data_IF_074788351283
#
_entry.id   IF_074788351283
#
_cell.length_a   1.000
_cell.length_b   1.000
_cell.length_c   1.000
_cell.angle_alpha   90.00
_cell.angle_beta   90.00
_cell.angle_gamma   90.00
#
_symmetry.space_group_name_H-M   'P 1'
#
loop_
_entity.id
_entity.type
_entity.pdbx_description
1 polymer ?
#
# COMPACT_ATOMS: atom_id res chain seq x y z
N UNK A 1 -12.66 10.92 18.01
CA UNK A 1 -14.22 10.89 19.14
C UNK A 1 -15.67 10.83 18.51
N UNK A 2 -15.31 9.88 17.64
CA UNK A 2 -16.35 8.88 16.89
C UNK A 2 -16.79 7.24 17.23
N UNK A 3 -16.06 7.06 18.26
CA UNK A 3 -16.18 5.55 19.04
C UNK A 3 -17.49 5.74 19.61
N UNK A 4 -18.35 5.62 20.28
CA UNK A 4 -19.15 5.43 21.45
C UNK A 4 -20.75 5.80 20.56
N UNK A 5 -20.59 5.84 19.75
CA UNK A 5 -21.64 5.99 18.55
C UNK A 5 -22.39 4.97 18.45
N UNK A 6 -22.19 3.41 18.56
CA UNK A 6 -22.63 2.31 18.31
C UNK A 6 -21.38 1.08 18.89
N UNK A 7 -21.38 0.97 19.84
CA UNK A 7 -20.96 0.01 20.54
C UNK A 7 -21.90 -1.58 20.13
N UNK A 8 -20.79 -2.77 19.53
CA UNK A 8 -21.70 -3.49 18.78
C UNK A 8 -22.52 -4.26 20.15
N UNK A 9 -23.97 -4.60 19.91
CA UNK A 9 -25.06 -5.49 20.35
C UNK A 9 -24.24 -6.54 21.44
N UNK A 10 -23.61 -7.13 20.44
CA UNK A 10 -23.23 -8.41 21.55
C UNK A 10 -21.26 -8.26 20.37
N UNK A 11 -20.55 -8.82 21.87
CA UNK A 11 -19.56 -8.80 21.52
C UNK A 11 -18.62 -9.49 20.05
N UNK A 12 -20.14 -11.23 19.99
CA UNK A 12 -19.71 -12.22 18.96
C UNK A 12 -19.93 -11.23 17.61
N UNK A 13 -20.13 -10.45 17.32
CA UNK A 13 -20.85 -9.56 16.01
C UNK A 13 -19.61 -9.55 15.27
N UNK A 14 -18.04 -9.23 16.05
CA UNK A 14 -17.33 -8.62 15.81
C UNK A 14 -16.63 -9.28 14.96
N UNK A 15 -16.25 -10.94 15.38
CA UNK A 15 -15.51 -11.94 14.72
C UNK A 15 -16.01 -12.39 13.57
N UNK A 16 -16.33 -12.22 12.85
CA UNK A 16 -16.93 -12.44 11.46
C UNK A 16 -16.26 -11.52 10.42
N UNK A 17 -16.63 -10.07 10.83
CA UNK A 17 -16.07 -9.24 10.26
C UNK A 17 -14.12 -9.06 10.53
N UNK A 18 -13.79 -9.31 11.60
CA UNK A 18 -12.44 -9.62 11.85
C UNK A 18 -11.58 -10.92 11.30
N UNK A 19 -12.54 -12.13 10.92
CA UNK A 19 -11.98 -13.14 10.31
C UNK A 19 -12.02 -12.55 8.66
N UNK A 20 -13.19 -12.25 7.99
CA UNK A 20 -13.27 -12.00 6.68
C UNK A 20 -11.99 -11.02 6.36
N UNK A 21 -11.54 -10.05 6.85
CA UNK A 21 -10.40 -8.57 6.94
C UNK A 21 -9.45 -9.58 7.03
N UNK A 22 -9.03 -10.06 7.73
CA UNK A 22 -7.61 -10.95 7.51
C UNK A 22 -7.47 -12.02 6.67
N UNK A 23 -8.80 -12.21 6.35
CA UNK A 23 -8.33 -13.58 5.21
C UNK A 23 -8.59 -12.99 4.16
N UNK A 24 -9.79 -12.03 4.07
CA UNK A 24 -9.23 -10.74 2.58
C UNK A 24 -7.90 -10.16 2.40
N UNK A 25 -7.15 -9.80 3.34
CA UNK A 25 -5.57 -9.07 3.34
C UNK A 25 -5.15 -9.97 2.65
N UNK A 26 -5.14 -11.36 2.96
CA UNK A 26 -4.29 -12.91 2.60
C UNK A 26 -4.61 -13.16 1.22
N UNK A 27 -5.90 -13.31 0.71
CA UNK A 27 -6.29 -13.23 -0.48
C UNK A 27 -6.00 -12.21 -1.40
N UNK A 28 -5.93 -11.15 -1.12
CA UNK A 28 -5.80 -9.74 -2.16
C UNK A 28 -4.59 -9.97 -2.47
N UNK A 29 -3.08 -9.96 -1.47
CA UNK A 29 -2.22 -9.78 -1.55
C UNK A 29 -1.46 -11.20 -2.67
N UNK A 30 -2.19 -12.04 -2.59
CA UNK A 30 -1.93 -13.44 -3.70
C UNK A 30 -3.00 -12.64 -4.86
N UNK A 31 -3.89 -12.54 -4.57
CA UNK A 31 -4.24 -11.87 -6.25
C UNK A 31 -3.24 -11.00 -6.85
N UNK A 32 -2.66 -10.08 -5.98
CA UNK A 32 -1.70 -9.04 -6.25
C UNK A 32 -0.39 -9.56 -7.07
N UNK A 33 0.17 -10.99 -6.59
CA UNK A 33 1.24 -11.37 -7.38
C UNK A 33 0.80 -11.93 -8.45
N UNK A 34 -0.20 -12.09 -8.87
CA UNK A 34 -0.80 -12.87 -10.35
C UNK A 34 -1.20 -12.04 -11.02
N UNK A 35 -1.75 -10.16 -10.84
CA UNK A 35 -1.86 -9.45 -11.20
C UNK A 35 -1.05 -8.58 -12.62
N UNK A 36 -1.61 -8.78 -13.87
CA UNK A 36 -0.87 -8.58 -14.95
C UNK A 36 -1.06 -6.76 -15.10
N UNK A 37 -2.64 -6.28 -14.91
CA UNK A 37 -2.10 -4.71 -14.47
C UNK A 37 -2.07 -4.41 -13.77
N UNK A 38 -1.53 -3.44 -13.75
CA UNK A 38 -0.86 -2.59 -12.85
C UNK A 38 -1.83 -1.32 -12.14
N UNK A 39 -2.86 -0.52 -12.56
CA UNK A 39 -3.91 0.04 -11.79
C UNK A 39 -4.87 -1.35 -10.76
N UNK A 40 -5.26 -2.54 -11.46
CA UNK A 40 -5.66 -3.16 -10.65
C UNK A 40 -5.08 -4.20 -9.98
N UNK A 41 -3.64 -4.28 -9.60
CA UNK A 41 -2.72 -4.46 -8.84
C UNK A 41 -2.39 -3.31 -7.66
N UNK A 42 -2.64 -2.39 -7.63
CA UNK A 42 -2.24 -0.72 -6.84
C UNK A 42 -3.38 -1.30 -6.37
N UNK A 43 -4.94 -1.53 -6.83
CA UNK A 43 -6.21 -1.86 -6.51
C UNK A 43 -6.34 -2.62 -4.62
N UNK A 44 -5.71 -4.00 -5.82
CA UNK A 44 -5.70 -4.92 -4.42
C UNK A 44 -4.82 -4.68 -3.57
N UNK A 45 -3.90 -4.14 -3.53
CA UNK A 45 -3.20 -4.15 -2.62
C UNK A 45 -3.54 -2.94 -1.21
N UNK A 46 -4.32 -2.00 -1.59
CA UNK A 46 -5.27 -1.21 -1.07
C UNK A 46 -6.33 -1.93 -0.07
N UNK A 47 -7.03 -2.59 -1.11
CA UNK A 47 -7.40 -3.54 0.01
C UNK A 47 -6.89 -4.34 0.84
N UNK A 48 -6.02 -4.88 0.95
CA UNK A 48 -4.77 -5.54 1.88
C UNK A 48 -4.50 -4.50 2.87
N UNK A 49 -4.14 -3.49 2.62
CA UNK A 49 -3.78 -2.66 3.45
C UNK A 49 -5.35 -2.22 4.73
N UNK A 50 -6.12 -1.77 3.76
CA UNK A 50 -7.68 -1.82 4.52
C UNK A 50 -8.65 -2.56 5.44
N UNK A 51 -7.81 -4.56 5.25
CA UNK A 51 -8.29 -5.32 5.67
C UNK A 51 -7.71 -5.05 7.12
N UNK A 52 -6.44 -4.42 7.59
CA UNK A 52 -5.72 -4.22 8.40
C UNK A 52 -6.51 -3.39 9.10
N UNK A 53 -7.22 -2.25 8.64
CA UNK A 53 -8.29 -1.42 9.51
C UNK A 53 -9.35 -1.63 9.98
N UNK A 54 -10.32 -2.38 9.25
CA UNK A 54 -11.08 -3.18 9.13
C UNK A 54 -10.78 -3.82 10.91
N UNK A 55 -10.06 -4.88 10.84
CA UNK A 55 -9.84 -5.60 11.56
C UNK A 55 -9.25 -5.20 12.97
N UNK A 56 -8.51 -4.00 13.35
CA UNK A 56 -8.58 -3.13 14.47
C UNK A 56 -9.47 -2.28 15.00
N UNK A 57 -10.09 -1.50 13.94
CA UNK A 57 -11.46 -0.64 14.14
C UNK A 57 -12.20 -2.06 15.32
N UNK A 58 -12.55 -2.80 14.59
CA UNK A 58 -13.21 -3.56 15.45
C UNK A 58 -12.80 -4.04 16.71
N UNK A 59 -11.84 -3.99 16.82
CA UNK A 59 -10.75 -4.62 18.62
C UNK A 59 -11.33 -3.11 19.30
N UNK A 60 -11.63 -1.97 18.75
CA UNK A 60 -11.82 -0.82 19.20
C UNK A 60 -11.39 -0.50 20.65
N UNK A 61 -9.63 -0.70 20.62
CA UNK A 61 -8.70 -0.40 21.10
C UNK A 61 -8.01 1.06 21.24
N UNK A 62 -8.02 1.54 22.09
CA UNK A 62 -7.45 3.14 21.84
C UNK A 62 -5.96 3.38 20.98
N UNK A 63 -5.24 2.32 21.22
CA UNK A 63 -3.91 2.19 20.45
C UNK A 63 -4.43 1.47 18.72
N UNK A 64 -5.25 0.76 18.84
CA UNK A 64 -5.76 0.41 17.56
C UNK A 64 -6.72 1.55 16.40
N UNK A 65 -7.17 2.14 17.12
CA UNK A 65 -7.99 2.95 16.20
C UNK A 65 -7.11 4.67 15.99
N UNK A 66 -5.51 4.58 17.10
CA UNK A 66 -4.25 5.63 16.94
C UNK A 66 -4.13 5.16 15.38
N UNK A 67 -3.51 3.45 15.36
CA UNK A 67 -3.03 2.83 14.41
C UNK A 67 -3.67 2.73 13.05
N UNK A 68 -5.15 2.79 13.13
CA UNK A 68 -5.93 2.91 12.02
C UNK A 68 -6.18 4.09 11.28
N UNK A 69 -6.20 5.27 11.99
CA UNK A 69 -6.05 6.83 11.52
C UNK A 69 -4.92 7.00 11.01
N UNK A 70 -3.87 6.25 11.52
CA UNK A 70 -2.47 6.65 11.12
C UNK A 70 -2.29 5.77 9.59
N UNK A 71 -2.77 4.40 9.36
CA UNK A 71 -2.87 3.77 8.20
C UNK A 71 -3.75 4.23 7.53
N UNK A 72 -4.92 4.82 7.34
CA UNK A 72 -5.60 5.56 6.58
C UNK A 72 -5.32 6.76 6.11
N UNK A 73 -3.95 7.49 6.94
CA UNK A 73 -4.06 9.04 6.08
C UNK A 73 -2.38 8.35 5.11
N UNK A 74 -1.71 7.60 5.98
CA UNK A 74 -0.46 7.11 5.12
C UNK A 74 -0.98 6.04 3.99
N UNK A 75 -1.66 5.40 3.87
CA UNK A 75 -2.34 4.81 2.87
C UNK A 75 -2.60 5.34 1.59
N UNK A 76 -3.56 6.43 2.20
CA UNK A 76 -4.27 7.77 1.12
C UNK A 76 -3.20 7.91 0.40
N UNK A 77 -1.98 8.39 0.74
CA UNK A 77 -0.72 8.89 -0.09
C UNK A 77 -0.20 8.80 -0.57
N UNK A 78 0.46 7.01 0.36
CA UNK A 78 0.94 6.32 -0.35
C UNK A 78 0.33 5.22 -2.20
N UNK A 79 -1.15 4.70 -1.81
CA UNK A 79 -1.68 4.52 -3.04
C UNK A 79 -2.22 5.64 -4.04
N UNK A 80 -2.73 6.69 -3.92
CA UNK A 80 -2.46 7.75 -4.56
C UNK A 80 -1.50 7.82 -5.33
N UNK A 81 0.03 7.86 -4.88
CA UNK A 81 1.20 7.87 -5.54
C UNK A 81 1.46 7.27 -6.28
N UNK A 82 1.16 6.00 -5.93
CA UNK A 82 1.28 4.63 -7.17
C UNK A 82 0.43 4.69 -8.39
N UNK A 83 -0.72 4.77 -7.68
CA UNK A 83 -2.30 5.34 -8.91
C UNK A 83 -1.62 6.55 -9.62
N UNK A 84 -1.08 7.60 -9.17
CA UNK A 84 -0.35 8.57 -10.14
C UNK A 84 0.76 8.28 -10.76
N UNK A 85 1.57 7.62 -10.39
CA UNK A 85 2.98 6.58 -11.03
C UNK A 85 2.45 5.74 -12.12
N UNK A 86 1.20 5.12 -12.27
CA UNK A 86 0.88 4.22 -13.13
C UNK A 86 -0.02 5.05 -14.12
N UNK A 87 -0.44 6.34 -13.94
CA UNK A 87 -1.52 6.92 -14.91
C UNK A 87 -0.24 7.91 -15.48
N UNK A 88 0.93 8.05 -15.15
CA UNK A 88 1.92 8.61 -16.03
C UNK A 88 2.67 7.58 -16.97
N UNK A 89 2.76 6.37 -16.71
CA UNK A 89 2.71 5.26 -17.62
C UNK A 89 2.01 5.06 -18.59
N UNK A 90 0.79 4.96 -18.22
CA UNK A 90 -0.11 5.05 -19.11
C UNK A 90 -0.25 5.97 -19.97
N UNK A 91 -0.38 7.16 -19.51
CA UNK A 91 0.17 8.47 -20.76
C UNK A 91 1.15 7.77 -21.83
N UNK A 92 1.60 7.38 -21.58
CA UNK A 92 2.71 7.63 -22.76
C UNK A 92 2.64 6.45 -23.51
N UNK A 93 2.33 5.12 -23.01
CA UNK A 93 2.04 3.73 -23.05
C UNK A 93 0.62 2.95 -23.53
N UNK A 94 -0.51 3.82 -23.40
CA UNK A 94 -1.98 3.56 -23.65
C UNK A 94 -2.11 2.24 -23.40
N UNK A 95 -1.57 1.65 -22.18
CA UNK A 95 -1.35 0.10 -21.66
C UNK A 95 -1.65 0.19 -20.45
N UNK A 96 -2.13 -0.79 -19.87
CA UNK A 96 -2.29 -1.20 -18.56
C UNK A 96 -1.59 -2.33 -18.06
N UNK A 97 -0.72 -2.81 -18.73
CA UNK A 97 -0.14 -4.28 -18.46
C UNK A 97 1.02 -3.67 -17.98
N UNK A 98 1.72 -4.46 -16.91
CA UNK A 98 3.05 -4.51 -16.45
C UNK A 98 4.21 -4.84 -16.78
N UNK A 99 3.98 -5.48 -17.62
CA UNK A 99 5.02 -6.36 -18.95
C UNK A 99 5.52 -5.15 -19.90
N UNK A 100 4.73 -4.03 -20.20
CA UNK A 100 5.14 -3.47 -21.42
C UNK A 100 6.08 -2.32 -20.61
N UNK A 101 6.07 -1.75 -19.36
CA UNK A 101 6.74 -1.12 -18.50
C UNK A 101 8.07 -1.84 -18.29
N UNK A 102 8.32 -2.95 -18.82
CA UNK A 102 9.46 -3.18 -18.12
C UNK A 102 11.33 -2.71 -18.67
N UNK A 103 12.07 -2.19 -17.86
CA UNK A 103 13.30 -1.29 -17.94
C UNK A 103 12.86 0.31 -18.21
N UNK A 104 11.55 0.63 -17.75
CA UNK A 104 12.10 2.16 -17.96
C UNK A 104 12.60 2.80 -16.93
N UNK A 105 13.42 2.23 -15.49
CA UNK A 105 14.46 3.16 -15.57
C UNK A 105 15.44 3.54 -16.13
N UNK A 106 16.00 2.77 -17.24
CA UNK A 106 17.15 2.98 -18.15
C UNK A 106 16.53 4.70 -19.31
N UNK A 107 15.46 4.61 -19.44
CA UNK A 107 14.82 5.49 -20.20
C UNK A 107 14.44 7.25 -19.21
N UNK A 108 14.19 6.82 -17.86
CA UNK A 108 13.62 7.48 -16.66
C UNK A 108 13.73 7.22 -15.13
N UNK A 109 15.08 7.74 -14.76
CA UNK A 109 15.77 7.51 -14.01
C UNK A 109 14.89 8.39 -12.44
N UNK A 110 14.65 9.71 -12.77
CA UNK A 110 14.04 10.27 -11.71
C UNK A 110 12.64 9.76 -11.68
N UNK A 111 11.99 9.03 -12.60
CA UNK A 111 10.87 8.42 -12.54
C UNK A 111 10.52 7.11 -11.47
N UNK A 112 11.92 6.50 -11.66
CA UNK A 112 12.53 5.38 -10.82
C UNK A 112 12.88 5.78 -9.23
N UNK A 113 13.45 6.75 -9.13
CA UNK A 113 13.45 6.99 -7.95
C UNK A 113 11.97 7.31 -7.07
N UNK A 114 10.69 7.88 -7.63
CA UNK A 114 9.55 7.86 -7.58
C UNK A 114 8.57 6.37 -7.13
N UNK A 115 9.34 5.67 -7.98
CA UNK A 115 8.87 4.33 -7.77
C UNK A 115 9.30 3.56 -6.78
N UNK A 116 10.35 3.99 -6.37
CA UNK A 116 11.47 3.14 -5.67
C UNK A 116 10.71 3.49 -4.12
N UNK A 117 10.84 5.08 -3.84
CA UNK A 117 9.81 5.48 -2.52
C UNK A 117 8.61 5.36 -2.75
N UNK A 118 7.86 5.42 -3.65
CA UNK A 118 6.28 4.65 -3.47
C UNK A 118 6.09 3.35 -2.87
N UNK A 119 7.17 2.32 -3.37
CA UNK A 119 6.92 0.90 -3.40
C UNK A 119 7.38 0.77 -2.11
N UNK A 120 8.62 1.54 -1.01
CA UNK A 120 9.09 1.10 0.24
C UNK A 120 8.32 1.41 0.73
N UNK A 121 7.43 2.86 0.91
CA UNK A 121 5.93 3.14 1.44
C UNK A 121 4.97 2.34 1.80
N UNK A 122 4.78 2.06 0.54
CA UNK A 122 3.31 0.67 0.08
C UNK A 122 3.69 -0.57 0.87
N UNK A 123 5.28 -1.32 1.11
CA UNK A 123 5.51 -2.04 1.46
C UNK A 123 5.60 -1.67 2.98
N UNK A 124 5.53 -0.85 3.37
CA UNK A 124 5.60 -0.77 4.97
C UNK A 124 7.35 -0.79 5.51
N UNK A 125 7.97 0.04 4.66
CA UNK A 125 9.66 -0.35 5.41
C UNK A 125 10.07 0.36 6.55
N UNK A 126 10.39 0.68 7.69
CA UNK A 126 11.59 1.05 8.61
C UNK A 126 11.93 2.43 7.95
N UNK A 127 11.87 3.37 8.32
CA UNK A 127 11.10 4.36 8.83
C UNK A 127 9.49 5.21 9.17
N UNK A 128 9.14 4.56 7.87
CA UNK A 128 7.53 5.18 6.97
C UNK A 128 6.61 5.16 8.08
N UNK A 129 5.58 5.55 7.61
CA UNK A 129 4.43 5.89 9.02
C UNK A 129 3.40 4.78 8.48
N UNK A 130 3.56 4.49 7.17
CA UNK A 130 3.35 2.64 6.90
C UNK A 130 3.29 1.85 7.76
N UNK A 131 4.32 1.71 8.17
CA UNK A 131 5.27 0.66 9.13
C UNK A 131 4.94 1.21 10.70
N UNK A 132 4.99 2.16 10.91
CA UNK A 132 4.77 2.87 12.23
C UNK A 132 2.76 2.20 12.60
N UNK A 133 1.98 2.62 11.65
CA UNK A 133 0.74 2.52 11.71
C UNK A 133 0.47 0.85 11.71
N UNK A 134 1.13 0.16 11.06
CA UNK A 134 0.89 -1.40 11.17
C UNK A 134 1.33 -1.79 12.23
N UNK A 135 2.62 -1.97 12.76
CA UNK A 135 3.35 -2.02 14.05
C UNK A 135 2.35 -1.69 14.97
N UNK A 136 1.74 -0.47 15.28
CA UNK A 136 0.44 -0.25 16.17
C UNK A 136 -0.61 -0.78 15.99
N UNK A 137 -1.26 -1.60 14.46
CA UNK A 137 -2.31 -2.15 14.87
C UNK A 137 -1.81 -3.93 15.23
N UNK A 138 -0.58 -4.00 14.69
CA UNK A 138 -0.15 -5.56 14.95
C UNK A 138 0.24 -5.50 16.74
N UNK A 139 0.85 -4.66 17.01
CA UNK A 139 0.15 -5.00 18.63
C UNK A 139 -0.99 -4.92 19.18
N UNK A 140 -2.08 -4.18 18.92
CA UNK A 140 -3.26 -4.38 19.28
C UNK A 140 -4.32 -6.07 19.24
N UNK A 141 -3.62 -6.26 18.12
CA UNK A 141 -4.66 -7.38 17.21
C UNK A 141 -3.78 -8.99 18.71
N UNK A 142 -2.32 -8.71 18.46
CA UNK A 142 -1.51 -9.37 19.56
C UNK A 142 -2.06 -9.41 20.74
N UNK A 143 -2.57 -8.54 21.47
CA UNK A 143 -3.07 -8.53 22.50
C UNK A 143 -4.50 -8.63 22.62
N UNK A 144 -5.27 -8.86 21.62
CA UNK A 144 -6.46 -9.07 21.54
C UNK A 144 -6.44 -11.03 21.44
N UNK A 145 -5.54 -11.04 20.19
CA UNK A 145 -5.63 -12.87 20.15
C UNK A 145 -4.40 -13.03 19.77
N UNK A 146 -2.96 -13.80 20.27
CA UNK A 146 -2.12 -14.07 19.63
C UNK A 146 -1.99 -14.85 18.44
N UNK A 147 -2.46 -15.45 18.15
CA UNK A 147 -2.42 -16.16 16.58
C UNK A 147 -2.73 -15.64 15.83
N UNK A 148 -3.24 -14.24 15.68
CA UNK A 148 -3.66 -13.35 14.54
C UNK A 148 -2.47 -12.55 14.45
N UNK A 149 -0.84 -13.07 14.70
CA UNK A 149 0.31 -12.56 14.38
C UNK A 149 1.02 -13.68 13.21
N UNK A 150 0.38 -14.63 12.93
CA UNK A 150 0.97 -15.43 12.00
C UNK A 150 0.37 -15.01 11.41
N UNK A 151 -0.75 -15.01 10.96
CA UNK A 151 -1.82 -14.27 9.79
C UNK A 151 -1.42 -13.27 9.51
N UNK A 152 -1.34 -11.95 10.25
CA UNK A 152 -0.95 -10.90 9.87
C UNK A 152 0.74 -10.49 9.38
N UNK A 153 1.64 -11.43 10.08
CA UNK A 153 3.13 -11.66 9.59
C UNK A 153 3.34 -12.52 8.10
N UNK A 154 2.34 -13.39 7.79
CA UNK A 154 2.53 -13.85 6.28
C UNK A 154 1.72 -12.99 5.82
N UNK A 155 0.68 -11.84 5.74
CA UNK A 155 -0.27 -10.94 5.34
C UNK A 155 1.06 -9.62 4.55
N UNK A 156 1.63 -9.40 5.51
CA UNK A 156 2.83 -8.64 5.52
C UNK A 156 4.01 -8.96 4.70
N UNK A 157 4.11 -10.05 4.89
CA UNK A 157 5.50 -10.80 3.74
C UNK A 157 4.91 -10.62 2.49
N UNK A 158 3.57 -11.52 2.25
CA UNK A 158 3.30 -11.26 0.94
C UNK A 158 3.56 -10.08 0.21
N UNK A 159 2.38 -8.94 0.83
CA UNK A 159 2.31 -7.68 0.79
C UNK A 159 3.87 -6.68 0.15
N UNK A 160 5.22 -7.34 0.91
CA UNK A 160 6.15 -6.92 0.72
C UNK A 160 6.69 -7.64 -1.17
N UNK A 161 6.21 -9.12 -0.72
CA UNK A 161 6.61 -10.18 -2.05
C UNK A 161 5.96 -9.46 -3.53
N UNK A 162 4.60 -8.85 -3.72
CA UNK A 162 4.07 -8.29 -4.42
C UNK A 162 4.44 -6.98 -4.91
N UNK A 163 5.14 -5.90 -4.01
CA UNK A 163 5.19 -4.52 -3.79
C UNK A 163 6.89 -4.93 -4.38
N UNK A 164 7.49 -5.63 -4.50
CA UNK A 164 8.99 -5.58 -4.95
C UNK A 164 8.47 -6.44 -6.29
N UNK A 165 7.85 -7.22 -6.64
CA UNK A 165 7.35 -7.50 -7.84
C UNK A 165 6.48 -6.57 -8.45
N UNK A 166 5.88 -5.96 -8.22
CA UNK A 166 5.53 -4.25 -9.16
C UNK A 166 6.47 -3.74 -9.78
N UNK A 167 7.80 -3.40 -8.52
CA UNK A 167 8.54 -2.66 -8.70
C UNK A 167 9.81 -3.35 -9.93
N UNK A 168 10.17 -4.48 -9.73
CA UNK A 168 11.27 -5.05 -10.46
C UNK A 168 10.73 -5.33 -11.86
N UNK A 169 9.07 -5.68 -12.26
CA UNK A 169 8.78 -6.03 -13.04
C UNK A 169 8.45 -4.79 -14.26
N UNK A 170 8.15 -4.01 -13.53
CA UNK A 170 8.27 -2.45 -14.24
C UNK A 170 9.61 -1.56 -14.73
N UNK A 171 10.52 -1.41 -13.44
CA UNK A 171 11.61 -0.61 -13.68
C UNK A 171 13.24 -1.26 -14.09
N UNK A 172 13.33 -3.15 -13.79
CA UNK A 172 14.15 -3.25 -14.22
C UNK A 172 13.96 -4.20 -14.99
N UNK A 173 14.97 -5.06 -16.01
CA UNK A 173 14.97 -5.75 -17.26
C UNK A 173 15.46 -4.75 -18.58
N UNK A 174 14.77 -5.22 -19.44
CA UNK A 174 15.23 -4.79 -21.01
C UNK A 174 13.79 -4.04 -21.67
N UNK A 175 14.12 -3.02 -21.83
CA UNK A 175 12.64 -2.38 -22.97
C UNK A 175 12.52 -3.25 -23.83
N UNK A 176 10.88 -3.52 -23.97
CA UNK A 176 10.45 -3.69 -24.97
C UNK A 176 10.55 -2.65 -26.27
N UNK A 177 11.14 -3.69 -27.40
CA UNK A 177 11.58 -2.99 -28.59
C UNK A 177 10.11 -2.42 -29.29
N UNK A 178 10.48 -1.09 -29.90
CA UNK A 178 9.82 -0.01 -30.22
C UNK A 178 9.18 0.92 -29.72
N UNK A 179 9.47 1.13 -28.17
CA UNK A 179 8.83 1.99 -27.32
C UNK A 179 9.29 3.34 -27.74
N UNK A 180 8.73 4.76 -28.83
CA UNK A 180 9.13 5.64 -27.95
C UNK A 180 8.73 6.51 -26.88
N UNK A 181 9.06 7.11 -25.98
CA UNK A 181 8.43 7.23 -24.97
C UNK A 181 8.90 8.70 -24.72
N UNK A 182 7.94 9.85 -24.48
CA UNK A 182 8.08 11.45 -24.22
C UNK A 182 9.05 11.18 -22.95
N UNK A 183 9.68 12.69 -22.63
CA UNK A 183 10.27 13.09 -21.63
C UNK A 183 9.68 12.92 -20.36
N UNK A 184 10.21 12.98 -19.46
CA UNK A 184 8.82 12.95 -18.02
C UNK A 184 8.65 14.62 -17.57
N UNK A 185 7.71 15.00 -17.75
CA UNK A 185 6.82 16.93 -17.37
C UNK A 185 7.53 17.10 -16.21
N UNK A 186 7.42 18.61 -16.22
CA UNK A 186 7.87 18.89 -14.41
C UNK A 186 6.26 18.84 -13.61
N UNK A 187 5.41 18.83 -14.32
CA UNK A 187 3.74 18.82 -13.85
C UNK A 187 4.04 17.10 -12.89
N UNK A 188 4.46 16.66 -13.97
CA UNK A 188 4.01 15.17 -13.02
C UNK A 188 5.45 14.66 -12.29
N UNK A 189 6.56 15.42 -12.11
CA UNK A 189 7.33 15.29 -10.97
C UNK A 189 6.66 16.54 -9.53
N UNK A 190 5.88 17.25 -9.83
CA UNK A 190 5.73 18.38 -8.83
C UNK A 190 4.47 17.76 -8.31
N UNK A 191 3.67 16.80 -8.81
CA UNK A 191 2.53 15.84 -8.45
C UNK A 191 2.99 14.81 -7.48
N UNK A 192 3.96 14.05 -8.10
CA UNK A 192 4.57 13.71 -6.57
C UNK A 192 5.10 13.83 -5.61
N UNK A 193 5.64 15.01 -5.75
CA UNK A 193 6.37 15.50 -4.75
C UNK A 193 5.98 16.06 -3.51
N UNK A 194 4.15 16.43 -4.18
CA UNK A 194 3.08 17.01 -3.38
C UNK A 194 2.19 15.51 -2.81
N UNK A 195 2.56 14.56 -3.29
CA UNK A 195 2.17 13.21 -2.24
C UNK A 195 3.59 12.56 -1.50
N UNK A 196 4.78 12.73 -1.44
CA UNK A 196 5.38 11.74 -1.53
C UNK A 196 6.42 12.91 0.13
N UNK A 197 6.32 14.53 0.12
CA UNK A 197 6.68 15.48 0.91
C UNK A 197 5.92 15.53 2.21
N UNK A 198 4.49 15.64 2.00
CA UNK A 198 3.56 15.47 3.40
C UNK A 198 4.04 13.97 4.32
N UNK A 199 4.45 12.90 3.42
CA UNK A 199 4.15 11.92 3.89
C UNK A 199 5.85 11.56 4.30
N UNK A 200 6.76 12.04 4.01
CA UNK A 200 8.02 12.34 4.35
C UNK A 200 8.18 13.48 6.03
N UNK A 201 7.06 14.35 5.93
CA UNK A 201 7.36 15.46 6.98
C UNK A 201 6.34 14.54 8.22
N UNK A 202 5.53 13.72 8.14
CA UNK A 202 4.80 12.86 9.20
C UNK A 202 5.55 11.87 10.05
N UNK A 203 6.55 11.22 8.87
CA UNK A 203 7.75 10.00 9.54
C UNK A 203 8.61 11.07 10.78
N UNK A 204 8.51 12.63 10.05
CA UNK A 204 9.38 13.15 10.87
C UNK A 204 9.30 13.92 12.28
N UNK A 205 7.76 13.82 12.33
CA UNK A 205 6.73 14.44 13.36
C UNK A 205 5.72 13.85 13.52
N UNK A 206 5.22 12.13 13.95
CA UNK A 206 4.12 11.88 13.93
C UNK A 206 3.26 11.99 15.29
N UNK A 207 3.68 13.39 15.65
CA UNK A 207 2.75 13.68 16.84
C UNK A 207 1.69 14.96 16.80
#
# INVERSE_FOLDING_TARGET
RVMPICPPPNSAMVYPFIIISLWGMIMTSLIGLRQSDLKALIAYSSVGHMGLVIASTMVQTQWGLMGTMLLMIAHGLTSSALFCLANINYERTHSRTLLMLQGAQIIFPLMASWWIISSLTNMALPPTINFMSELIIFTTMLDWCPLTMIIMGIGATITAGYTLYMLMSSQHGNLPPNLILLPMQTREHLLLTLHIVPLMLMTLKPN
#
